data_IF_082565171663
#
_entry.id   IF_082565171663
#
_cell.length_a   1.000
_cell.length_b   1.000
_cell.length_c   1.000
_cell.angle_alpha   90.00
_cell.angle_beta   90.00
_cell.angle_gamma   90.00
#
_symmetry.space_group_name_H-M   'P 1'
#
loop_
_entity.id
_entity.type
_entity.pdbx_description
1 polymer ?
#
# COMPACT_ATOMS: atom_id res chain seq x y z
N UNK A 1 -18.48 9.10 48.66
CA UNK A 1 -18.63 8.99 47.38
C UNK A 1 -18.00 10.00 46.61
N UNK A 2 -17.03 9.48 46.09
CA UNK A 2 -16.23 10.22 45.18
C UNK A 2 -16.55 10.41 43.75
N UNK A 3 -16.44 11.34 43.78
CA UNK A 3 -16.93 12.47 42.24
C UNK A 3 -15.95 12.12 41.14
N UNK A 4 -16.41 11.00 40.10
CA UNK A 4 -15.66 11.12 39.02
C UNK A 4 -15.24 12.11 38.22
N UNK A 5 -13.93 13.27 38.60
CA UNK A 5 -13.59 14.16 37.46
C UNK A 5 -13.96 13.72 36.00
N UNK A 6 -14.46 14.80 35.36
CA UNK A 6 -14.63 14.52 34.21
C UNK A 6 -13.22 14.40 33.03
N UNK A 7 -12.92 13.09 32.09
CA UNK A 7 -12.15 13.16 31.69
C UNK A 7 -12.21 14.12 30.59
N UNK A 8 -11.15 15.25 30.50
CA UNK A 8 -10.59 16.07 29.77
C UNK A 8 -9.63 15.76 29.04
N UNK A 9 -9.89 15.76 27.10
CA UNK A 9 -8.75 15.15 26.35
C UNK A 9 -7.71 16.24 26.12
N UNK A 10 -6.99 15.49 26.50
CA UNK A 10 -5.70 16.86 26.38
C UNK A 10 -5.36 17.09 24.50
N UNK A 11 -5.54 18.47 24.26
CA UNK A 11 -5.09 18.80 23.15
C UNK A 11 -4.07 18.51 22.55
N UNK A 12 -3.60 17.64 22.34
CA UNK A 12 -1.91 16.90 22.61
C UNK A 12 -1.78 15.68 21.04
N UNK A 13 -2.88 15.14 20.54
CA UNK A 13 -2.39 13.08 20.01
C UNK A 13 -3.08 13.49 19.16
N UNK A 14 -3.85 14.35 17.87
CA UNK A 14 -5.05 14.00 16.92
C UNK A 14 -3.95 12.94 15.57
N UNK A 15 -2.70 12.94 15.83
CA UNK A 15 -2.05 11.84 14.75
C UNK A 15 -1.66 10.68 15.30
N UNK A 16 -2.09 10.70 16.79
CA UNK A 16 -2.34 8.91 17.12
C UNK A 16 -4.02 8.39 17.16
N UNK A 17 -4.76 9.18 17.19
CA UNK A 17 -5.71 8.89 16.99
C UNK A 17 -6.66 8.38 15.23
N UNK A 18 -5.89 9.28 14.50
CA UNK A 18 -6.37 8.68 12.95
C UNK A 18 -5.61 7.45 12.53
N UNK A 19 -4.65 7.18 13.26
CA UNK A 19 -3.95 5.98 12.67
C UNK A 19 -4.42 4.65 13.64
N UNK A 20 -5.21 4.78 14.86
CA UNK A 20 -5.94 4.02 15.67
C UNK A 20 -7.34 3.79 15.10
N UNK A 21 -7.80 4.95 14.43
CA UNK A 21 -9.44 4.55 13.58
C UNK A 21 -9.07 3.60 12.73
N UNK A 22 -7.89 4.21 11.57
CA UNK A 22 -7.48 3.44 9.84
C UNK A 22 -7.62 1.98 10.23
N UNK A 23 -6.84 1.69 11.74
CA UNK A 23 -6.22 0.14 12.39
C UNK A 23 -8.40 -0.44 12.16
N UNK A 24 -9.11 0.49 13.22
CA UNK A 24 -9.81 -0.01 14.09
C UNK A 24 -11.15 -0.25 12.48
N UNK A 25 -10.92 1.01 11.90
CA UNK A 25 -11.92 0.57 10.39
C UNK A 25 -11.34 -0.40 9.87
N UNK A 26 -10.31 -0.29 9.46
CA UNK A 26 -9.49 -2.00 8.85
C UNK A 26 -10.34 -3.50 9.51
N UNK A 27 -9.86 -3.43 10.85
CA UNK A 27 -10.16 -4.74 11.59
C UNK A 27 -11.60 -4.94 11.41
N UNK A 28 -12.52 -3.75 11.50
CA UNK A 28 -14.11 -4.06 11.03
C UNK A 28 -14.73 -4.36 9.80
N UNK A 29 -13.85 -4.38 8.44
CA UNK A 29 -14.26 -4.19 7.12
C UNK A 29 -13.48 -5.45 7.01
N UNK A 30 -12.50 -6.08 7.14
CA UNK A 30 -11.54 -7.46 7.14
C UNK A 30 -12.30 -8.34 6.29
N UNK A 31 -13.54 -8.91 6.30
CA UNK A 31 -14.19 -9.75 6.42
C UNK A 31 -15.48 -9.40 5.29
N UNK A 32 -15.52 -8.15 4.93
CA UNK A 32 -16.71 -7.38 4.14
C UNK A 32 -16.07 -7.40 2.88
N UNK A 33 -16.69 -8.50 1.79
CA UNK A 33 -16.49 -8.91 0.69
C UNK A 33 -16.37 -7.10 -0.68
N UNK A 34 -15.67 -6.90 -1.06
CA UNK A 34 -16.28 -5.75 -1.87
C UNK A 34 -15.59 -4.03 -0.74
N UNK A 35 -15.57 -4.24 0.23
CA UNK A 35 -15.07 -3.08 1.20
C UNK A 35 -13.48 -2.65 0.31
N UNK A 36 -12.78 -3.51 0.03
CA UNK A 36 -11.66 -2.79 -0.47
C UNK A 36 -11.00 -3.49 -1.56
N UNK A 37 -11.77 -3.54 -2.63
CA UNK A 37 -11.71 -3.65 -4.04
C UNK A 37 -11.82 -2.44 -5.00
N UNK A 38 -12.26 -1.31 -4.32
CA UNK A 38 -11.51 0.13 -4.68
C UNK A 38 -10.64 0.36 -4.62
N UNK A 39 -8.98 -0.12 -4.15
CA UNK A 39 -8.04 0.36 -4.36
C UNK A 39 -7.92 0.88 -2.66
N UNK A 40 -8.68 0.53 -1.76
CA UNK A 40 -8.30 0.82 -0.27
C UNK A 40 -7.49 -0.15 0.39
N UNK A 41 -6.05 -0.17 0.55
CA UNK A 41 -5.00 -0.81 0.58
C UNK A 41 -5.25 -0.65 2.16
N UNK A 42 -4.69 -1.61 3.00
CA UNK A 42 -4.23 -2.16 4.49
C UNK A 42 -3.33 -1.03 4.94
N UNK A 43 -3.93 -0.47 6.23
CA UNK A 43 -3.15 0.99 6.85
C UNK A 43 -1.62 -0.01 7.33
N UNK A 44 -1.34 -0.84 7.46
CA UNK A 44 0.40 -0.96 7.04
C UNK A 44 1.00 -0.87 5.85
N UNK A 45 0.62 -0.61 4.65
CA UNK A 45 0.88 -0.32 3.92
C UNK A 45 1.09 0.65 3.55
N UNK A 46 -0.01 1.73 3.97
CA UNK A 46 -0.26 3.33 3.89
C UNK A 46 0.85 3.89 5.03
N UNK A 47 1.51 3.13 6.25
CA UNK A 47 1.91 3.93 7.52
C UNK A 47 3.35 3.66 6.85
N UNK A 48 4.16 3.59 5.62
CA UNK A 48 5.33 3.53 6.01
C UNK A 48 5.50 4.82 5.83
N UNK A 49 6.44 5.48 6.78
CA UNK A 49 7.36 6.62 6.27
C UNK A 49 7.74 6.55 5.20
N UNK A 50 7.84 7.83 4.67
CA UNK A 50 8.90 7.81 3.49
C UNK A 50 9.70 7.68 3.65
N UNK A 51 11.37 6.85 2.61
CA UNK A 51 10.70 6.22 1.80
C UNK A 51 9.86 5.20 1.90
N UNK A 52 8.87 4.43 1.26
CA UNK A 52 7.80 3.57 0.79
C UNK A 52 9.24 2.17 0.77
N UNK A 53 9.63 1.81 1.43
CA UNK A 53 10.48 0.72 1.46
C UNK A 53 10.27 -0.84 0.36
N UNK A 54 8.58 -1.22 0.39
CA UNK A 54 8.20 -2.16 -0.23
C UNK A 54 8.14 -1.94 -1.69
N UNK A 55 8.28 -0.63 -2.28
CA UNK A 55 8.01 0.16 -3.73
C UNK A 55 9.41 -0.29 -3.83
N UNK A 56 10.56 0.20 -3.46
CA UNK A 56 11.93 -0.02 -3.47
C UNK A 56 12.38 -1.11 -3.86
N UNK A 57 11.74 -2.58 -2.87
CA UNK A 57 11.80 -3.93 -2.70
C UNK A 57 11.11 -4.20 -4.13
N UNK A 58 10.40 -3.97 -4.38
CA UNK A 58 9.45 -4.23 -6.19
C UNK A 58 10.60 -3.92 -6.93
N UNK A 59 10.93 -2.77 -7.14
CA UNK A 59 12.03 -2.33 -8.00
C UNK A 59 13.20 -2.96 -8.23
N UNK A 60 13.72 -3.29 -7.01
CA UNK A 60 15.28 -4.31 -7.05
C UNK A 60 14.68 -5.45 -7.60
N UNK A 61 13.88 -6.18 -6.72
CA UNK A 61 13.80 -7.69 -7.13
C UNK A 61 13.48 -7.82 -8.64
N UNK A 62 12.34 -6.99 -9.37
CA UNK A 62 12.22 -6.96 -10.81
C UNK A 62 13.29 -6.57 -11.77
N UNK A 63 14.22 -5.79 -11.29
CA UNK A 63 15.66 -5.32 -12.57
C UNK A 63 16.19 -6.61 -11.75
N UNK A 64 16.47 -7.43 -10.41
CA UNK A 64 17.21 -8.47 -10.73
C UNK A 64 16.51 -9.53 -11.64
N UNK A 65 15.35 -10.01 -11.24
CA UNK A 65 15.16 -11.07 -12.85
C UNK A 65 14.73 -10.50 -14.15
N UNK A 66 14.75 -9.23 -14.56
CA UNK A 66 15.03 -9.02 -15.34
C UNK A 66 16.94 -9.21 -15.95
N UNK A 67 17.71 -9.01 -14.86
CA UNK A 67 19.03 -9.60 -15.06
C UNK A 67 19.27 -10.91 -15.32
N UNK A 68 18.27 -11.66 -14.78
CA UNK A 68 18.76 -13.11 -14.57
C UNK A 68 18.28 -13.91 -15.73
N UNK A 69 17.16 -13.10 -16.05
CA UNK A 69 16.72 -13.42 -17.39
C UNK A 69 17.02 -13.16 -18.37
N UNK A 70 17.96 -11.76 -19.07
CA UNK A 70 18.64 -11.25 -20.36
C UNK A 70 19.76 -12.58 -21.11
N UNK A 71 20.36 -12.87 -20.09
CA UNK A 71 21.55 -13.48 -20.03
C UNK A 71 20.78 -15.14 -20.78
N UNK A 72 20.55 -15.29 -19.93
CA UNK A 72 19.63 -16.95 -20.32
C UNK A 72 19.06 -17.26 -21.69
N UNK A 73 18.60 -15.86 -22.40
CA UNK A 73 18.33 -15.70 -23.93
C UNK A 73 17.15 -16.78 -23.76
N UNK A 74 15.97 -16.41 -25.14
CA UNK A 74 15.20 -17.21 -25.41
C UNK A 74 15.88 -18.53 -26.15
N UNK A 75 15.51 -19.79 -25.45
CA UNK A 75 15.94 -21.32 -25.76
C UNK A 75 14.82 -21.69 -27.05
N UNK A 76 15.94 -22.60 -27.60
CA UNK A 76 15.44 -22.87 -29.14
C UNK A 76 14.01 -23.31 -29.01
N UNK A 77 12.86 -23.44 -28.00
CA UNK A 77 12.00 -24.23 -28.33
C UNK A 77 10.87 -23.36 -28.54
N UNK A 78 9.83 -23.10 -29.08
CA UNK A 78 8.41 -22.49 -28.86
C UNK A 78 7.77 -22.44 -27.64
N UNK A 79 7.94 -23.08 -26.74
CA UNK A 79 7.63 -23.11 -25.47
C UNK A 79 8.88 -22.42 -24.26
N UNK A 80 9.66 -22.17 -24.31
CA UNK A 80 10.51 -21.20 -24.02
C UNK A 80 10.41 -19.80 -24.26
N UNK A 81 10.63 -19.61 -25.86
CA UNK A 81 10.03 -18.31 -25.92
C UNK A 81 8.84 -17.64 -25.24
N UNK A 82 7.97 -18.74 -25.23
CA UNK A 82 6.71 -18.06 -24.41
C UNK A 82 7.00 -17.71 -23.02
N UNK A 83 7.51 -18.64 -22.46
CA UNK A 83 8.07 -18.27 -21.08
C UNK A 83 9.22 -17.29 -20.83
N UNK A 84 9.89 -16.91 -21.77
CA UNK A 84 10.81 -15.91 -21.70
C UNK A 84 10.16 -14.82 -22.00
N UNK A 85 8.94 -14.72 -22.63
CA UNK A 85 8.30 -13.24 -22.93
C UNK A 85 7.56 -13.05 -21.44
N UNK A 86 6.75 -14.21 -20.77
CA UNK A 86 5.96 -14.29 -19.90
C UNK A 86 7.12 -13.90 -18.76
N UNK A 87 8.03 -13.90 -18.55
CA UNK A 87 9.04 -13.63 -17.61
C UNK A 87 9.61 -12.31 -17.66
N UNK A 88 9.97 -11.61 -18.91
CA UNK A 88 10.31 -10.07 -19.28
C UNK A 88 8.88 -9.20 -18.73
N UNK A 89 7.60 -9.65 -19.23
CA UNK A 89 6.52 -9.22 -19.00
C UNK A 89 5.82 -8.99 -17.38
N UNK A 90 6.57 -9.91 -17.03
CA UNK A 90 6.18 -10.05 -15.31
C UNK A 90 7.22 -9.21 -14.58
N UNK A 91 8.38 -9.61 -14.94
CA UNK A 91 9.36 -8.33 -14.45
C UNK A 91 9.03 -6.92 -14.50
N UNK A 92 8.64 -6.26 -15.99
CA UNK A 92 8.26 -5.14 -15.95
C UNK A 92 7.22 -4.56 -15.29
N UNK A 93 6.51 -5.79 -14.75
CA UNK A 93 5.01 -5.52 -14.72
C UNK A 93 5.36 -4.68 -12.62
N UNK A 94 6.15 -5.92 -12.22
CA UNK A 94 6.91 -5.77 -10.80
C UNK A 94 7.47 -4.38 -10.35
N UNK A 95 8.45 -3.76 -12.04
CA UNK A 95 8.62 -2.49 -11.78
C UNK A 95 8.14 -1.33 -11.69
N UNK A 96 6.99 -1.60 -12.67
CA UNK A 96 5.91 -0.09 -12.58
C UNK A 96 4.79 -0.32 -11.85
N UNK A 97 4.69 -1.30 -10.74
CA UNK A 97 3.88 -1.44 -9.69
C UNK A 97 4.54 -1.29 -8.74
N UNK A 98 6.25 -1.35 -8.75
CA UNK A 98 7.29 -0.67 -7.58
C UNK A 98 7.14 0.72 -7.64
N UNK A 99 7.36 1.06 -8.90
CA UNK A 99 7.31 2.74 -9.35
C UNK A 99 6.18 3.18 -9.09
N UNK A 100 5.19 2.87 -9.13
CA UNK A 100 3.66 3.40 -8.89
C UNK A 100 3.66 3.42 -7.10
N UNK A 101 3.94 2.67 -6.28
CA UNK A 101 4.05 2.46 -4.87
C UNK A 101 5.06 3.40 -4.56
N UNK A 102 6.38 3.16 -5.05
CA UNK A 102 7.17 4.57 -4.76
C UNK A 102 6.62 5.56 -4.74
N UNK A 103 5.78 6.17 -5.72
CA UNK A 103 5.28 7.62 -6.48
C UNK A 103 4.59 8.35 -4.90
N UNK A 104 3.78 7.00 -4.18
CA UNK A 104 3.11 7.73 -3.06
C UNK A 104 1.42 7.92 -3.82
N UNK A 105 0.36 7.54 -3.36
CA UNK A 105 -0.54 7.81 -4.02
C UNK A 105 -0.88 9.52 -3.18
N UNK A 106 -1.89 10.13 -4.51
CA UNK A 106 -1.93 11.45 -4.14
C UNK A 106 -2.70 11.19 -2.65
N UNK A 107 -2.11 12.29 -1.82
CA UNK A 107 -2.65 12.44 -0.48
C UNK A 107 -4.08 12.90 -0.50
N UNK A 108 -4.99 11.60 -0.64
CA UNK A 108 -6.26 12.60 -0.85
C UNK A 108 -6.89 12.74 0.37
N UNK A 109 -6.43 14.64 0.26
CA UNK A 109 -6.91 15.34 0.86
C UNK A 109 -8.62 14.95 1.51
N UNK A 110 -8.97 14.21 2.79
CA UNK A 110 -10.45 14.03 3.08
C UNK A 110 -10.54 14.92 3.42
N UNK A 111 -11.50 15.08 2.00
CA UNK A 111 -12.50 17.00 3.10
C UNK A 111 -13.29 16.20 4.32
N UNK A 112 -12.47 16.83 5.00
CA UNK A 112 -13.20 17.27 6.67
C UNK A 112 -14.56 17.99 6.57
N UNK A 113 -15.88 17.53 5.90
CA UNK A 113 -16.87 18.06 5.84
C UNK A 113 -17.46 18.14 7.58
N UNK A 114 -16.34 18.99 8.46
CA UNK A 114 -17.02 19.72 9.88
C UNK A 114 -18.04 20.11 9.48
N UNK A 115 -19.45 19.11 10.05
CA UNK A 115 -20.63 19.07 10.29
C UNK A 115 -21.00 20.34 11.60
N UNK A 116 -20.70 21.56 10.65
CA UNK A 116 -21.78 22.59 11.00
C UNK A 116 -22.96 22.36 11.40
N UNK A 117 -23.08 21.67 12.60
CA UNK A 117 -24.82 21.35 13.07
C UNK A 117 -24.54 22.41 14.29
N UNK A 118 -25.04 23.59 14.06
CA UNK A 118 -25.67 24.10 15.24
C UNK A 118 -26.45 23.67 16.45
#
# INVERSE_FOLDING_TARGET
>A
MAEKEPYQPETGTQVGDDRINEWREWLDHQYVPGYYTGGRIPPFYRSSRRPNYFGYTLVATGLLFLMMILPAGPGTGVGSWLWFGVGIGFSLLQILAGLRLARGAPRRKRHRKSETRK
#
